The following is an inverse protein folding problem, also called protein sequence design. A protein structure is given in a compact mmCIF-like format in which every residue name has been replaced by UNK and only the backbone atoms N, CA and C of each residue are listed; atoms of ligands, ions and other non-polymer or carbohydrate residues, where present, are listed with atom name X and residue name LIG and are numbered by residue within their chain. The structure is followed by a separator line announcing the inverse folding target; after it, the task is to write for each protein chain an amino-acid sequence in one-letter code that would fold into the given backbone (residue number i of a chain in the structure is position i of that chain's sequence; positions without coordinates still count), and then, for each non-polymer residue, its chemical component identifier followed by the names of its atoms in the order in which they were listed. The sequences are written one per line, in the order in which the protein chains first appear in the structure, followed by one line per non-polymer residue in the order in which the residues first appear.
data_IF_233053879017
#
_entry.id   IF_233053879017
#
_cell.length_a   1.000
_cell.length_b   1.000
_cell.length_c   1.000
_cell.angle_alpha   90.00
_cell.angle_beta   90.00
_cell.angle_gamma   90.00
#
_symmetry.space_group_name_H-M   'P 1'
#
loop_
_entity.id
_entity.type
_entity.pdbx_description
1 polymer ?
#
# COMPACT_ATOMS: atom_id res chain seq x y z
N UNK A 1 -2.99 4.46 17.96
CA UNK A 1 -3.25 3.82 18.50
C UNK A 1 -4.53 3.13 17.75
N UNK A 2 -4.17 2.95 16.31
CA UNK A 2 -5.73 2.60 15.74
C UNK A 2 -5.07 1.40 14.88
N UNK A 3 -3.67 1.26 14.74
CA UNK A 3 -3.10 -0.30 13.61
C UNK A 3 -3.76 -1.55 13.85
N UNK A 4 -3.70 -1.67 15.41
CA UNK A 4 -4.35 -2.68 15.86
C UNK A 4 -5.86 -3.56 15.69
N UNK A 5 -6.56 -2.38 16.05
CA UNK A 5 -7.97 -2.48 15.45
C UNK A 5 -8.18 -2.57 14.58
N UNK A 6 -7.71 -2.09 13.36
CA UNK A 6 -7.94 -2.29 12.09
C UNK A 6 -7.57 -3.91 11.29
N UNK A 7 -6.42 -3.96 12.28
CA UNK A 7 -5.79 -5.53 11.56
C UNK A 7 -6.85 -6.28 12.18
N UNK A 8 -7.44 -6.46 13.19
CA UNK A 8 -7.71 -7.44 14.22
C UNK A 8 -9.61 -7.99 13.86
N UNK A 9 -9.73 -6.92 12.71
CA UNK A 9 -10.77 -6.99 12.38
C UNK A 9 -10.72 -7.69 10.27
N UNK A 10 -10.02 -7.83 9.81
CA UNK A 10 -9.31 -8.51 9.07
C UNK A 10 -9.39 -9.63 8.67
N UNK A 11 -10.01 -10.88 7.25
CA UNK A 11 -9.85 -11.90 7.29
C UNK A 11 -7.96 -12.51 7.11
N UNK A 12 -7.70 -13.60 8.34
CA UNK A 12 -6.54 -14.08 8.41
C UNK A 12 -5.59 -14.63 6.99
N UNK A 13 -6.60 -15.01 6.18
CA UNK A 13 -6.39 -15.65 4.71
C UNK A 13 -6.27 -15.11 4.00
N UNK A 14 -6.35 -13.64 4.14
CA UNK A 14 -5.94 -12.62 3.06
C UNK A 14 -4.73 -13.02 2.74
N UNK A 15 -4.43 -12.99 1.34
CA UNK A 15 -3.21 -13.05 0.36
C UNK A 15 -2.23 -11.53 0.63
N UNK A 16 -1.10 -11.37 0.48
CA UNK A 16 -0.41 -10.09 -0.13
C UNK A 16 -0.98 -9.00 -0.62
N UNK A 17 -1.51 -9.47 -2.07
CA UNK A 17 -2.09 -8.59 -2.65
C UNK A 17 -3.43 -8.15 -1.97
N UNK A 18 -4.42 -8.81 -1.62
CA UNK A 18 -5.78 -8.34 -0.61
C UNK A 18 -5.26 -7.64 0.49
N UNK A 19 -4.24 -7.84 1.05
CA UNK A 19 -3.95 -6.65 2.35
C UNK A 19 -3.51 -5.50 1.92
N UNK A 20 -2.54 -5.29 0.45
CA UNK A 20 -2.14 -4.12 -0.54
C UNK A 20 -3.11 -3.18 -1.01
N UNK A 21 -4.52 -3.95 -1.39
CA UNK A 21 -5.31 -3.60 -1.74
C UNK A 21 -6.13 -2.95 -0.88
N UNK A 22 -6.11 -3.40 0.91
CA UNK A 22 -7.33 -3.21 1.90
C UNK A 22 -6.67 -2.02 2.54
N UNK A 23 -5.19 -1.66 2.22
CA UNK A 23 -4.48 -0.27 2.42
C UNK A 23 -4.80 0.37 1.83
N UNK A 24 -5.21 0.02 0.70
CA UNK A 24 -5.29 1.64 -0.61
C UNK A 24 -3.55 1.96 -1.30
N UNK A 25 -2.59 0.99 -0.94
CA UNK A 25 -1.54 1.11 -1.49
C UNK A 25 -1.11 0.25 -2.98
N UNK A 26 -2.24 -0.34 -3.71
CA UNK A 26 -1.90 -0.74 -4.33
C UNK A 26 -1.68 -0.01 -6.10
N UNK A 27 -1.21 -0.30 -6.91
CA UNK A 27 -0.95 0.59 -8.35
C UNK A 27 -2.29 0.99 -9.09
N UNK A 28 -2.87 2.11 -9.13
CA UNK A 28 -4.10 1.65 -10.25
C UNK A 28 -3.74 2.30 -11.57
N UNK A 29 -4.20 1.53 -12.63
CA UNK A 29 -3.57 1.91 -13.85
C UNK A 29 -5.06 2.99 -14.20
N UNK A 30 -4.54 4.06 -15.58
CA UNK A 30 -5.64 4.95 -15.54
C UNK A 30 -5.52 5.02 -17.28
N UNK A 31 -6.02 3.73 -18.18
CA UNK A 31 -6.13 3.25 -18.94
C UNK A 31 -7.68 3.78 -19.86
N UNK A 32 -7.60 4.33 -20.74
CA UNK A 32 -9.35 3.98 -21.56
C UNK A 32 -8.84 4.21 -23.22
N UNK A 33 -9.59 3.47 -23.76
CA UNK A 33 -9.10 3.47 -25.36
C UNK A 33 -7.43 3.00 -25.68
N UNK A 34 -7.34 3.89 -26.78
CA UNK A 34 -6.18 3.67 -27.22
C UNK A 34 -4.91 5.05 -26.88
N UNK A 35 -6.00 6.03 -26.44
CA UNK A 35 -5.49 7.02 -26.59
C UNK A 35 -5.12 7.66 -24.85
N UNK A 36 -5.77 6.82 -23.63
CA UNK A 36 -5.08 7.51 -22.51
C UNK A 36 -4.97 6.30 -21.65
N UNK A 37 -2.91 6.54 -21.67
CA UNK A 37 -2.26 5.55 -21.06
C UNK A 37 -1.57 6.59 -19.93
N UNK A 38 -1.49 6.62 -18.79
CA UNK A 38 -1.35 7.32 -18.02
C UNK A 38 -0.20 6.27 -16.92
N UNK A 39 0.56 6.84 -16.37
CA UNK A 39 1.31 5.99 -15.38
C UNK A 39 0.84 5.80 -14.02
N UNK A 40 0.94 4.56 -13.39
CA UNK A 40 0.22 4.32 -12.57
C UNK A 40 0.83 5.01 -11.05
N UNK A 41 -0.59 5.32 -10.51
CA UNK A 41 -0.96 5.79 -8.97
C UNK A 41 -1.17 4.90 -8.14
N UNK A 42 -0.91 5.38 -6.44
CA UNK A 42 -1.54 4.90 -5.43
C UNK A 42 -3.32 4.54 -5.45
N UNK A 43 -3.85 4.29 -5.37
CA UNK A 43 -5.10 4.13 -5.40
C UNK A 43 -5.73 4.95 -4.50
N UNK A 44 -4.99 4.38 -2.99
CA UNK A 44 -6.16 5.35 -2.11
C UNK A 44 -7.49 4.97 -1.98
N UNK A 45 -8.09 4.07 -2.69
CA UNK A 45 -9.15 3.60 -2.18
C UNK A 45 -9.48 3.01 -1.30
N UNK A 46 -8.19 2.18 -0.45
CA UNK A 46 -8.74 1.65 0.92
C UNK A 46 -8.42 2.25 2.33
N UNK A 47 -8.27 1.77 3.21
CA UNK A 47 -8.47 2.12 4.01
C UNK A 47 -7.20 3.36 4.30
N UNK A 48 -7.67 4.12 5.09
CA UNK A 48 -7.44 5.62 5.37
C UNK A 48 -6.15 5.47 6.66
N UNK A 49 -6.59 5.03 7.77
CA UNK A 49 -5.91 4.82 9.06
C UNK A 49 -4.67 3.58 8.83
N UNK A 50 -5.08 2.96 8.33
CA UNK A 50 -3.98 1.69 7.59
C UNK A 50 -2.32 2.60 6.75
N UNK A 51 -3.12 3.07 5.67
CA UNK A 51 -2.50 3.89 4.74
C UNK A 51 -1.20 5.34 6.10
N UNK A 52 -2.29 5.61 6.63
CA UNK A 52 -1.19 6.49 7.59
C UNK A 52 -0.37 5.82 8.75
N UNK A 53 -1.02 4.90 9.25
CA UNK A 53 -0.54 4.37 10.38
C UNK A 53 1.34 3.53 9.60
N UNK A 54 1.14 3.24 7.70
CA UNK A 54 1.98 2.26 7.61
C UNK A 54 3.10 3.47 7.03
N UNK A 55 2.59 5.18 6.80
CA UNK A 55 3.48 5.71 6.33
C UNK A 55 4.76 6.17 7.08
N UNK A 56 4.90 6.10 8.25
CA UNK A 56 6.00 6.61 9.14
C UNK A 56 7.28 5.30 9.06
N UNK A 57 6.46 4.23 9.32
CA UNK A 57 7.56 2.64 9.51
C UNK A 57 7.62 2.44 7.94
N UNK A 58 7.11 2.98 6.91
CA UNK A 58 7.76 2.43 5.51
C UNK A 58 8.74 3.71 5.47
N UNK A 59 8.49 4.48 5.57
CA UNK A 59 10.16 5.99 5.28
C UNK A 59 11.19 5.49 6.33
N UNK A 60 10.95 4.98 7.31
CA UNK A 60 12.21 4.85 8.59
C UNK A 60 12.36 3.57 7.78
N UNK A 61 11.87 2.37 7.47
CA UNK A 61 12.23 0.90 6.53
C UNK A 61 13.18 1.48 5.70
N UNK A 62 12.66 2.15 4.36
CA UNK A 62 13.47 2.76 3.21
C UNK A 62 14.76 2.85 3.73
N UNK A 63 15.03 3.70 5.10
CA UNK A 63 16.49 4.33 5.41
C UNK A 63 17.14 3.30 5.92
N UNK A 64 16.81 2.53 6.72
CA UNK A 64 17.26 1.48 8.04
C UNK A 64 17.43 0.46 7.64
N UNK A 65 16.28 -0.68 6.89
CA UNK A 65 16.89 -1.76 6.65
C UNK A 65 17.22 -2.46 4.81
N UNK A 66 18.13 -2.96 5.15
CA UNK A 66 18.48 -3.29 3.57
C UNK A 66 17.97 -3.80 2.82
N UNK A 67 16.99 -4.79 3.21
CA UNK A 67 16.03 -5.45 2.27
C UNK A 67 15.29 -4.70 1.69
N UNK A 68 14.41 -3.16 2.40
CA UNK A 68 13.94 -2.59 1.90
C UNK A 68 14.09 -1.65 0.94
N UNK A 69 15.64 -1.11 1.40
CA UNK A 69 17.15 -0.10 0.95
C UNK A 69 16.75 -0.42 -0.61
N UNK A 70 17.17 -2.04 -1.05
CA UNK A 70 17.56 -2.57 -1.93
C UNK A 70 16.52 -2.62 -3.24
N UNK A 71 15.13 -2.50 -2.94
CA UNK A 71 14.07 -1.78 -3.91
C UNK A 71 14.24 -0.39 -4.66
N UNK A 72 15.02 0.57 -3.54
CA UNK A 72 15.43 1.61 -4.80
C UNK A 72 17.05 1.77 -4.94
N UNK A 73 17.44 1.16 -5.18
CA UNK A 73 18.90 0.87 -5.44
C UNK A 73 18.65 -0.04 -7.21
#
# INVERSE_FOLDING_TARGET
MSLMGELLVLPKDMTAKQWVAMAGLDPRQHQSGTSVDKPARISKAGNKYLRKALYMPALSAARTEENVRAYYQ
#
